data_IF_741402539341
#
_entry.id   IF_741402539341
#
_cell.length_a   1.000
_cell.length_b   1.000
_cell.length_c   1.000
_cell.angle_alpha   90.00
_cell.angle_beta   90.00
_cell.angle_gamma   90.00
#
_symmetry.space_group_name_H-M   'P 1'
#
loop_
_entity.id
_entity.type
_entity.pdbx_description
1 polymer ?
#
# COMPACT_ATOMS: atom_id res chain seq x y z
N UNK A 1 -15.20 -12.02 4.18
CA UNK A 1 -13.94 -13.48 4.89
C UNK A 1 -13.74 -13.24 5.98
N UNK A 2 -13.85 -14.00 7.19
CA UNK A 2 -13.63 -13.59 8.21
C UNK A 2 -13.63 -12.38 9.30
N UNK A 3 -14.97 -11.94 8.51
CA UNK A 3 -15.02 -10.24 9.65
C UNK A 3 -14.24 -8.99 8.47
N UNK A 4 -13.70 -9.57 7.64
CA UNK A 4 -13.05 -8.62 6.47
C UNK A 4 -14.39 -8.25 5.58
N UNK A 5 -14.04 -6.91 4.98
CA UNK A 5 -14.53 -6.55 3.77
C UNK A 5 -14.21 -7.46 2.56
N UNK A 6 -14.85 -7.57 1.13
CA UNK A 6 -14.01 -7.79 0.52
C UNK A 6 -15.22 -7.54 -0.47
N UNK A 7 -14.92 -7.78 -2.07
CA UNK A 7 -16.28 -7.68 -2.93
C UNK A 7 -17.14 -9.09 -2.69
N UNK A 8 -18.58 -8.67 -3.80
CA UNK A 8 -18.92 -9.85 -3.68
C UNK A 8 -18.81 -10.72 -5.18
N UNK A 9 -18.68 -11.71 -4.83
CA UNK A 9 -18.86 -12.75 -5.95
C UNK A 9 -19.67 -12.82 -6.88
N UNK A 10 -19.08 -12.15 -7.94
CA UNK A 10 -20.14 -11.95 -9.48
C UNK A 10 -20.34 -13.25 -9.99
N UNK A 11 -19.64 -14.42 -10.32
CA UNK A 11 -19.48 -15.18 -11.23
C UNK A 11 -19.30 -16.24 -10.44
N UNK A 12 -20.02 -17.50 -10.69
CA UNK A 12 -20.13 -19.00 -10.13
C UNK A 12 -18.70 -19.84 -10.09
N UNK A 13 -17.73 -19.37 -11.46
CA UNK A 13 -16.77 -19.78 -11.71
C UNK A 13 -15.39 -18.79 -11.75
N UNK A 14 -14.67 -18.86 -11.26
CA UNK A 14 -13.18 -18.20 -11.12
C UNK A 14 -12.32 -19.22 -12.05
N UNK A 15 -11.17 -18.81 -12.40
CA UNK A 15 -10.19 -19.12 -12.99
C UNK A 15 -9.00 -19.54 -11.81
N UNK A 16 -8.13 -20.88 -12.01
CA UNK A 16 -7.15 -21.24 -11.01
C UNK A 16 -6.25 -19.54 -11.27
N UNK A 17 -5.42 -19.81 -9.63
CA UNK A 17 -4.29 -18.88 -9.81
C UNK A 17 -3.14 -18.91 -9.77
N UNK A 18 -2.03 -18.80 -10.36
CA UNK A 18 -0.69 -19.59 -9.88
C UNK A 18 0.20 -18.31 -10.11
N UNK A 19 1.33 -18.32 -8.86
CA UNK A 19 2.36 -17.38 -8.61
C UNK A 19 3.27 -17.51 -8.74
N UNK A 20 4.74 -17.39 -9.53
CA UNK A 20 5.68 -17.49 -9.31
C UNK A 20 6.81 -16.23 -9.20
N UNK A 21 7.48 -16.50 -7.79
CA UNK A 21 8.00 -15.69 -7.27
C UNK A 21 9.66 -15.85 -7.69
N UNK A 22 10.38 -14.82 -8.26
CA UNK A 22 11.71 -14.75 -8.65
C UNK A 22 12.53 -13.98 -8.13
N UNK A 23 13.45 -14.80 -7.03
CA UNK A 23 14.91 -14.06 -6.60
C UNK A 23 16.10 -14.77 -6.71
N UNK A 24 16.74 -13.40 -6.28
CA UNK A 24 18.70 -13.92 -6.89
C UNK A 24 19.31 -15.00 -5.67
N UNK A 25 18.05 -15.34 -4.70
CA UNK A 25 18.28 -16.48 -3.62
C UNK A 25 17.42 -16.32 -2.36
N UNK A 26 17.18 -17.28 -1.64
CA UNK A 26 16.53 -17.26 -0.66
C UNK A 26 16.61 -16.27 0.37
N UNK A 27 15.30 -15.13 0.62
CA UNK A 27 15.24 -14.36 1.37
C UNK A 27 13.79 -14.45 2.26
N UNK A 28 13.62 -14.76 3.69
CA UNK A 28 12.63 -15.32 4.01
C UNK A 28 11.44 -14.35 4.34
N UNK A 29 12.41 -12.78 4.11
CA UNK A 29 11.55 -11.45 4.44
C UNK A 29 10.51 -11.00 2.87
N UNK A 30 11.29 -11.52 1.61
CA UNK A 30 10.89 -11.27 0.77
C UNK A 30 9.49 -12.49 0.17
N UNK A 31 10.29 -13.10 0.28
CA UNK A 31 9.66 -14.90 0.26
C UNK A 31 7.98 -14.60 0.77
N UNK A 32 8.09 -14.14 2.57
CA UNK A 32 6.91 -13.75 3.14
C UNK A 32 6.27 -13.24 2.11
N UNK A 33 6.51 -11.54 1.82
CA UNK A 33 5.81 -10.69 1.38
C UNK A 33 5.10 -10.96 0.05
N UNK A 34 6.07 -11.76 -0.69
CA UNK A 34 5.43 -12.72 -1.57
C UNK A 34 4.48 -13.59 -1.58
N UNK A 35 4.76 -14.50 -0.84
CA UNK A 35 3.34 -15.48 -0.39
C UNK A 35 2.19 -15.22 0.15
N UNK A 36 2.30 -13.92 1.16
CA UNK A 36 1.31 -13.05 1.70
C UNK A 36 0.35 -12.72 0.85
N UNK A 37 1.06 -11.58 -0.36
CA UNK A 37 0.41 -10.96 -1.06
C UNK A 37 -0.28 -12.26 -2.23
N UNK A 38 0.20 -13.21 -2.52
CA UNK A 38 -0.41 -14.78 -2.98
C UNK A 38 -1.96 -14.74 -2.24
N UNK A 39 -1.91 -15.24 -0.95
CA UNK A 39 -2.80 -15.36 -0.37
C UNK A 39 -4.14 -13.99 -0.76
N UNK A 40 -3.48 -12.84 -0.02
CA UNK A 40 -4.85 -11.82 -0.01
C UNK A 40 -5.22 -11.57 -1.72
N UNK A 41 -4.28 -11.77 -2.41
CA UNK A 41 -4.84 -11.51 -4.10
C UNK A 41 -6.02 -13.44 -4.23
N UNK A 42 -5.60 -14.83 -3.89
CA UNK A 42 -6.67 -15.67 -3.33
C UNK A 42 -7.69 -15.38 -3.08
N UNK A 43 -8.07 -14.96 -2.22
CA UNK A 43 -9.42 -14.45 -1.21
C UNK A 43 -10.02 -13.68 -2.67
N UNK A 44 -9.31 -12.60 -2.84
CA UNK A 44 -10.07 -11.41 -3.78
C UNK A 44 -10.57 -12.02 -5.14
N UNK A 45 -9.24 -12.58 -5.65
CA UNK A 45 -9.99 -13.60 -7.24
C UNK A 45 -10.76 -14.81 -6.81
N UNK A 46 -11.47 -15.26 -5.79
CA UNK A 46 -12.20 -16.30 -5.27
C UNK A 46 -11.77 -17.54 -5.91
N UNK A 47 -10.18 -18.00 -5.89
CA UNK A 47 -9.58 -18.54 -6.84
C UNK A 47 -9.83 -19.85 -5.82
N UNK A 48 -10.28 -21.34 -6.34
CA UNK A 48 -10.56 -22.82 -5.80
C UNK A 48 -9.19 -23.49 -6.00
N UNK A 49 -8.49 -23.17 -7.17
CA UNK A 49 -7.52 -23.73 -7.61
C UNK A 49 -6.14 -23.02 -7.50
N UNK A 50 -5.03 -22.86 -6.71
CA UNK A 50 -4.10 -21.82 -6.39
C UNK A 50 -2.92 -22.81 -6.08
N UNK A 51 -1.51 -22.15 -6.51
CA UNK A 51 -0.40 -22.44 -6.22
C UNK A 51 0.69 -21.18 -6.19
N UNK A 52 1.66 -21.41 -5.27
CA UNK A 52 2.50 -20.41 -4.95
C UNK A 52 3.57 -20.69 -5.04
N UNK A 53 5.14 -20.60 -5.67
CA UNK A 53 5.82 -21.11 -5.66
C UNK A 53 7.36 -19.65 -5.34
N UNK A 54 8.60 -20.29 -5.07
CA UNK A 54 9.74 -19.21 -5.39
C UNK A 54 10.89 -20.01 -6.60
N UNK A 55 11.48 -19.75 -6.95
CA UNK A 55 12.32 -20.14 -7.87
C UNK A 55 13.74 -18.94 -7.84
N UNK A 56 14.77 -19.53 -7.50
CA UNK A 56 16.14 -18.21 -7.63
C UNK A 56 16.72 -18.37 -8.88
N UNK A 57 17.41 -17.36 -9.14
CA UNK A 57 18.39 -17.52 -9.91
C UNK A 57 19.89 -18.21 -9.89
N UNK A 58 19.88 -18.71 -8.51
CA UNK A 58 21.11 -19.48 -8.31
C UNK A 58 21.10 -21.37 -8.66
N UNK A 59 19.42 -21.43 -8.89
CA UNK A 59 19.20 -22.58 -9.02
C UNK A 59 19.60 -22.69 -10.83
N UNK A 60 20.03 -24.20 -10.78
CA UNK A 60 20.10 -24.89 -11.95
C UNK A 60 18.75 -25.15 -12.77
N UNK A 61 18.74 -25.19 -14.71
CA UNK A 61 17.69 -25.43 -15.15
C UNK A 61 17.01 -26.61 -14.52
N UNK A 62 17.75 -27.65 -14.47
CA UNK A 62 17.04 -28.78 -13.98
C UNK A 62 16.30 -28.93 -12.93
N UNK A 63 16.50 -28.10 -11.61
CA UNK A 63 16.06 -27.78 -10.27
C UNK A 63 14.77 -26.64 -10.49
N UNK A 64 15.27 -25.90 -11.29
CA UNK A 64 14.22 -25.11 -12.06
C UNK A 64 12.77 -25.78 -12.60
N UNK A 65 13.36 -26.91 -13.22
CA UNK A 65 11.68 -27.32 -14.14
C UNK A 65 11.17 -27.97 -13.21
N UNK A 66 11.78 -28.82 -12.76
CA UNK A 66 11.33 -29.59 -11.47
C UNK A 66 10.91 -28.70 -10.38
N UNK A 67 11.26 -27.89 -10.02
CA UNK A 67 9.99 -27.03 -8.94
C UNK A 67 8.90 -26.35 -9.53
N UNK A 68 8.91 -26.02 -11.07
CA UNK A 68 8.05 -24.95 -11.82
C UNK A 68 7.03 -26.73 -11.95
N UNK A 69 7.35 -27.80 -12.25
CA UNK A 69 6.26 -28.94 -12.42
C UNK A 69 5.86 -28.94 -11.34
N UNK A 70 6.26 -28.98 -10.52
CA UNK A 70 5.82 -29.21 -8.15
C UNK A 70 4.63 -28.32 -8.10
N UNK A 71 4.82 -27.00 -8.79
CA UNK A 71 3.95 -25.76 -8.24
C UNK A 71 2.76 -26.07 -9.13
N UNK A 72 2.90 -26.20 -10.64
CA UNK A 72 1.93 -26.69 -11.33
C UNK A 72 1.05 -27.72 -10.89
N UNK A 73 1.51 -29.25 -10.87
CA UNK A 73 0.83 -30.10 -10.18
C UNK A 73 0.27 -29.82 -9.15
N UNK A 74 0.65 -28.83 -7.79
CA UNK A 74 0.04 -28.24 -6.55
C UNK A 74 -1.15 -27.84 -7.40
N UNK A 75 -1.03 -27.08 -8.03
CA UNK A 75 -2.05 -25.89 -8.37
C UNK A 75 -3.50 -26.71 -9.19
N UNK A 76 -3.61 -27.82 -9.74
CA UNK A 76 -4.22 -28.62 -9.88
C UNK A 76 -5.11 -29.59 -8.53
N UNK A 77 -4.17 -29.92 -7.38
CA UNK A 77 -4.89 -30.52 -6.47
C UNK A 77 -5.69 -29.67 -5.42
N UNK A 78 -6.20 -28.19 -5.71
CA UNK A 78 -7.06 -27.26 -5.25
C UNK A 78 -6.27 -26.30 -4.64
N UNK A 79 -7.15 -25.66 -3.89
CA UNK A 79 -6.96 -24.66 -2.74
C UNK A 79 -5.69 -24.84 -1.97
N UNK A 80 -4.56 -24.02 -1.61
CA UNK A 80 -3.96 -24.31 -0.64
C UNK A 80 -4.50 -24.30 0.82
N UNK A 81 -3.86 -25.57 1.29
CA UNK A 81 -4.44 -25.61 2.99
C UNK A 81 -3.55 -24.78 4.02
N UNK A 82 -2.27 -24.51 3.76
CA UNK A 82 -1.51 -23.68 4.62
C UNK A 82 -1.09 -22.24 4.28
N UNK A 83 -2.21 -21.20 3.94
CA UNK A 83 -1.76 -19.90 3.55
C UNK A 83 -0.82 -18.86 4.41
N UNK A 84 0.04 -18.43 4.00
CA UNK A 84 0.81 -17.14 4.91
C UNK A 84 -0.16 -15.98 5.14
N UNK A 85 -0.98 -15.69 6.23
CA UNK A 85 -2.04 -14.58 6.67
C UNK A 85 -1.13 -13.99 7.36
N UNK A 86 -0.28 -13.78 7.92
CA UNK A 86 0.30 -12.46 8.31
C UNK A 86 1.12 -11.96 6.97
N UNK A 87 1.49 -10.59 7.26
CA UNK A 87 2.91 -10.00 6.78
C UNK A 87 3.79 -9.82 6.93
N UNK A 88 5.35 -10.35 6.65
CA UNK A 88 6.33 -10.19 7.50
C UNK A 88 6.56 -8.76 8.22
N UNK A 89 6.53 -8.88 9.59
CA UNK A 89 6.72 -7.73 10.43
C UNK A 89 8.62 -7.22 10.11
N UNK A 90 8.67 -5.67 9.76
CA UNK A 90 9.90 -5.32 9.19
C UNK A 90 10.20 -4.16 10.42
N UNK A 91 10.69 -4.44 11.18
CA UNK A 91 11.29 -3.42 12.12
C UNK A 91 11.61 -1.60 12.09
N UNK A 92 11.04 -1.26 12.74
CA UNK A 92 11.84 0.76 12.64
C UNK A 92 13.10 0.28 12.89
N UNK A 93 13.84 1.39 12.25
CA UNK A 93 15.43 1.53 12.46
C UNK A 93 15.50 2.27 13.71
N UNK A 94 16.83 1.75 14.38
CA UNK A 94 16.67 2.75 15.20
C UNK A 94 16.64 4.15 15.20
N UNK A 95 16.69 5.07 15.86
CA UNK A 95 15.62 7.00 15.62
C UNK A 95 17.67 7.37 15.70
N UNK A 96 17.75 7.79 14.81
CA UNK A 96 19.12 8.50 14.12
C UNK A 96 18.95 9.89 14.85
N UNK A 97 19.82 10.44 15.65
CA UNK A 97 20.22 11.92 16.13
C UNK A 97 19.17 13.11 15.55
N UNK A 98 18.96 13.68 16.14
CA UNK A 98 18.91 15.64 15.51
C UNK A 98 17.06 15.34 14.76
N UNK A 99 16.39 16.90 15.18
CA UNK A 99 15.58 17.29 14.49
C UNK A 99 15.74 17.01 12.93
N UNK A 100 14.19 16.57 12.63
CA UNK A 100 14.29 16.91 10.70
C UNK A 100 14.00 17.74 10.40
N UNK A 101 14.69 18.70 9.82
CA UNK A 101 15.17 20.31 8.42
C UNK A 101 13.95 20.29 7.33
N UNK A 102 14.11 19.06 6.49
CA UNK A 102 13.52 19.27 5.31
C UNK A 102 12.22 17.89 4.75
N UNK A 103 11.73 17.67 4.49
CA UNK A 103 10.90 16.78 4.13
C UNK A 103 10.26 16.81 2.82
N UNK A 104 10.25 15.87 2.20
CA UNK A 104 9.11 15.70 0.66
C UNK A 104 8.08 14.63 0.77
N UNK A 105 6.90 14.97 0.32
CA UNK A 105 5.78 14.32 0.19
C UNK A 105 6.08 13.84 -1.29
N UNK A 106 5.91 12.67 -1.32
CA UNK A 106 5.64 11.91 -2.45
C UNK A 106 4.38 11.37 -2.50
N UNK A 107 3.38 11.71 -3.48
CA UNK A 107 1.94 11.82 -3.69
C UNK A 107 1.59 10.55 -4.59
N UNK A 108 1.30 9.17 -4.31
CA UNK A 108 1.15 8.41 -5.46
C UNK A 108 -0.10 7.85 -6.06
N UNK A 109 -0.81 8.50 -5.35
CA UNK A 109 -2.49 8.57 -6.14
C UNK A 109 -2.22 9.31 -7.30
N UNK A 110 -3.26 8.33 -8.28
CA UNK A 110 -3.83 8.98 -9.96
C UNK A 110 -4.34 10.15 -10.06
N UNK A 111 -5.42 10.38 -8.95
CA UNK A 111 -6.30 11.39 -8.50
C UNK A 111 -5.06 12.63 -8.23
N UNK A 112 -4.14 12.57 -7.85
CA UNK A 112 -3.34 14.06 -7.88
C UNK A 112 -3.53 14.64 -6.62
N UNK A 113 -3.64 15.88 -6.45
CA UNK A 113 -3.88 17.08 -4.88
C UNK A 113 -5.48 16.72 -5.30
N UNK A 114 -6.51 15.93 -5.47
CA UNK A 114 -7.80 15.71 -5.26
C UNK A 114 -7.89 14.19 -4.70
N UNK A 115 -7.04 13.61 -4.36
CA UNK A 115 -6.62 12.21 -3.60
C UNK A 115 -6.93 12.36 -2.39
N UNK A 116 -7.24 11.38 -1.63
CA UNK A 116 -7.20 11.02 -0.02
C UNK A 116 -5.90 10.55 0.07
N UNK A 117 -4.72 10.03 -0.51
CA UNK A 117 -3.45 10.00 -0.23
C UNK A 117 -3.07 11.45 -0.09
N UNK A 118 -2.86 12.79 -1.24
CA UNK A 118 -2.79 14.05 -1.15
C UNK A 118 -3.21 15.07 0.13
N UNK A 119 -4.68 14.15 0.44
CA UNK A 119 -5.47 15.33 1.70
C UNK A 119 -4.33 14.64 3.25
N UNK A 120 -3.97 13.59 3.46
CA UNK A 120 -3.57 12.53 4.45
C UNK A 120 -2.12 12.95 4.30
N UNK A 121 -1.16 12.99 3.00
CA UNK A 121 0.04 13.28 3.08
C UNK A 121 0.24 14.94 3.65
N UNK A 122 -0.47 15.80 2.81
CA UNK A 122 -0.91 17.33 2.75
C UNK A 122 -0.92 17.66 4.05
N UNK A 123 -1.67 17.06 5.24
CA UNK A 123 -1.74 17.44 6.38
C UNK A 123 -0.89 17.03 7.04
N UNK A 124 -0.21 16.10 7.36
CA UNK A 124 1.37 15.33 8.33
C UNK A 124 1.62 16.89 7.95
N UNK A 125 2.23 17.10 6.25
CA UNK A 125 3.20 17.73 5.72
C UNK A 125 2.95 19.23 6.51
N UNK A 126 1.89 19.92 6.43
CA UNK A 126 1.07 21.06 7.41
C UNK A 126 1.69 20.57 8.82
N UNK A 127 1.64 20.00 9.50
CA UNK A 127 1.87 19.92 10.72
C UNK A 127 3.51 19.65 11.14
N UNK A 128 4.43 19.10 10.06
CA UNK A 128 5.82 19.07 9.84
C UNK A 128 6.16 20.48 9.58
N UNK A 129 5.77 21.53 8.90
CA UNK A 129 5.96 22.53 8.96
C UNK A 129 5.67 23.66 9.76
N UNK A 130 4.74 23.40 10.52
CA UNK A 130 4.56 23.99 11.79
C UNK A 130 5.33 23.62 12.85
N UNK A 131 5.88 22.70 13.18
CA UNK A 131 7.25 22.46 13.85
C UNK A 131 8.73 22.55 12.90
N UNK A 132 8.75 23.82 12.00
CA UNK A 132 9.62 24.53 11.25
C UNK A 132 10.18 23.39 10.35
N UNK A 133 9.68 22.92 9.54
CA UNK A 133 10.49 21.39 8.72
C UNK A 133 10.05 22.23 7.58
N UNK A 134 11.35 22.03 6.58
CA UNK A 134 11.10 22.47 5.14
C UNK A 134 10.34 21.61 4.60
N UNK A 135 8.77 21.75 3.85
CA UNK A 135 8.40 20.71 3.01
C UNK A 135 8.59 21.04 1.80
N UNK A 136 8.42 19.74 0.62
CA UNK A 136 8.54 19.70 -0.83
C UNK A 136 7.19 18.86 -1.10
N UNK A 137 6.60 19.01 -2.05
CA UNK A 137 5.40 17.96 -2.15
C UNK A 137 5.62 17.40 -3.91
N UNK A 138 5.84 16.41 -3.91
CA UNK A 138 5.94 16.09 -5.66
C UNK A 138 4.39 15.18 -6.24
N UNK A 139 4.01 14.89 -7.38
CA UNK A 139 2.60 14.24 -7.86
C UNK A 139 3.61 13.53 -8.19
N UNK A 140 3.77 11.97 -8.42
CA UNK A 140 4.07 10.68 -8.58
C UNK A 140 3.87 10.43 -10.37
N UNK A 141 2.39 10.88 -10.48
CA UNK A 141 1.98 10.71 -11.81
C UNK A 141 2.35 12.01 -12.98
N UNK A 142 3.12 12.72 -12.09
CA UNK A 142 3.59 14.26 -13.16
C UNK A 142 4.78 13.53 -13.82
N UNK A 143 5.54 12.84 -12.73
CA UNK A 143 6.99 12.60 -13.62
C UNK A 143 6.88 11.64 -14.30
N UNK A 144 6.09 10.16 -14.76
CA UNK A 144 5.78 9.53 -15.16
C UNK A 144 5.85 9.82 -17.13
N UNK A 145 7.04 8.90 -18.35
CA UNK A 145 7.33 9.42 -19.35
C UNK A 145 7.98 11.00 -19.29
N UNK A 146 8.35 11.95 -18.24
CA UNK A 146 9.23 13.00 -18.15
C UNK A 146 10.44 12.69 -17.45
N UNK A 147 11.73 12.69 -18.36
CA UNK A 147 13.04 12.17 -17.47
C UNK A 147 13.38 13.24 -16.53
N UNK A 148 13.49 14.79 -17.17
CA UNK A 148 13.84 15.82 -16.09
C UNK A 148 12.66 15.99 -15.27
N UNK A 149 11.33 15.54 -15.15
CA UNK A 149 10.66 15.54 -13.65
C UNK A 149 11.23 14.39 -12.64
N UNK A 150 11.43 13.24 -13.46
CA UNK A 150 12.19 12.10 -13.02
C UNK A 150 13.34 12.70 -12.28
N UNK A 151 14.09 13.32 -12.87
CA UNK A 151 15.61 13.79 -12.16
C UNK A 151 15.40 15.05 -11.10
N UNK A 152 14.54 15.94 -11.29
CA UNK A 152 13.72 16.77 -10.25
C UNK A 152 13.11 16.40 -8.99
N UNK A 153 12.67 15.02 -8.98
CA UNK A 153 12.39 14.00 -8.56
C UNK A 153 13.36 13.20 -7.29
N UNK A 154 14.02 12.97 -8.35
CA UNK A 154 16.19 12.52 -7.37
C UNK A 154 16.63 13.07 -6.39
N UNK A 155 16.68 14.67 -7.75
CA UNK A 155 17.34 15.57 -6.57
C UNK A 155 16.88 15.91 -5.21
N UNK A 156 15.48 15.68 -5.77
CA UNK A 156 14.82 16.48 -4.17
C UNK A 156 14.67 15.32 -3.12
N UNK A 157 14.75 13.65 -3.65
CA UNK A 157 14.93 12.91 -2.74
C UNK A 157 16.24 12.80 -1.79
N UNK A 158 17.30 13.24 -2.65
CA UNK A 158 18.83 13.76 -1.87
C UNK A 158 18.59 14.72 -0.75
N UNK A 159 18.37 15.73 -1.33
CA UNK A 159 17.93 16.90 -0.46
C UNK A 159 17.18 16.57 0.73
N UNK A 160 16.43 15.37 0.97
CA UNK A 160 15.36 15.54 1.64
C UNK A 160 15.75 14.49 3.16
N UNK A 161 16.25 15.44 4.51
CA UNK A 161 16.22 14.34 5.43
C UNK A 161 15.04 13.18 5.80
N UNK A 162 13.61 13.51 5.31
CA UNK A 162 13.03 12.60 5.15
C UNK A 162 12.08 13.06 4.37
N UNK A 163 11.61 11.63 3.27
CA UNK A 163 10.65 10.98 2.60
C UNK A 163 9.76 10.30 3.10
N UNK A 164 8.06 10.86 2.30
CA UNK A 164 7.15 10.41 3.07
C UNK A 164 6.28 10.10 1.87
N UNK A 165 5.75 8.63 1.67
CA UNK A 165 5.18 8.17 0.33
C UNK A 165 3.88 8.38 0.96
N UNK A 166 3.10 8.65 0.17
CA UNK A 166 1.88 8.88 0.75
C UNK A 166 0.62 8.16 -0.80
N UNK A 167 -0.11 6.95 -0.39
CA UNK A 167 -0.41 6.31 -1.76
C UNK A 167 -1.80 5.75 -1.94
N UNK A 168 -2.68 5.60 -2.49
CA UNK A 168 -3.56 4.47 -2.12
C UNK A 168 -3.43 2.54 -2.66
N UNK A 169 -4.38 2.07 -1.79
CA UNK A 169 -3.58 0.31 -2.46
C UNK A 169 -4.41 0.08 -3.69
N UNK A 170 -3.65 -0.69 -4.48
CA UNK A 170 -4.44 -1.33 -5.08
C UNK A 170 -3.97 -2.85 -5.52
N UNK A 171 -4.74 -3.24 -5.50
CA UNK A 171 -4.89 -5.26 -5.19
C UNK A 171 -3.53 -5.61 -4.35
N UNK A 172 -3.85 -5.28 -3.15
CA UNK A 172 -2.90 -5.01 -2.11
C UNK A 172 -1.85 -5.10 -2.04
N UNK A 173 -1.59 -4.18 -2.80
CA UNK A 173 -0.22 -3.28 -3.15
C UNK A 173 0.30 -2.01 -3.35
N UNK A 174 1.52 -1.69 -4.26
CA UNK A 174 1.35 -0.53 -4.34
C UNK A 174 1.02 0.04 -6.02
N UNK A 175 0.53 0.82 -6.31
CA UNK A 175 0.78 1.11 -7.83
C UNK A 175 1.66 0.66 -8.70
N UNK A 176 1.59 0.56 -9.68
CA UNK A 176 2.69 0.46 -10.20
C UNK A 176 3.38 1.49 -10.75
N UNK A 177 2.54 2.92 -11.42
CA UNK A 177 3.42 3.82 -11.38
C UNK A 177 4.18 4.48 -10.25
N UNK A 178 3.85 3.84 -9.05
CA UNK A 178 4.57 4.32 -7.82
C UNK A 178 5.87 3.17 -7.82
N UNK A 179 5.62 1.96 -7.67
CA UNK A 179 6.64 1.07 -7.97
C UNK A 179 7.80 1.58 -8.89
N UNK A 180 7.32 2.04 -9.87
CA UNK A 180 8.15 2.63 -11.12
C UNK A 180 9.11 3.61 -10.81
N UNK A 181 8.80 4.84 -9.75
CA UNK A 181 9.35 5.72 -9.09
C UNK A 181 10.23 5.14 -7.93
N UNK A 182 9.60 4.14 -7.20
CA UNK A 182 10.60 3.39 -6.27
C UNK A 182 11.71 2.84 -6.84
N UNK A 183 11.54 2.09 -8.07
CA UNK A 183 12.46 1.57 -8.74
C UNK A 183 13.90 2.36 -9.07
N UNK A 184 13.32 3.42 -9.55
CA UNK A 184 14.14 4.82 -10.24
C UNK A 184 14.94 5.30 -9.10
N UNK A 185 14.50 5.77 -7.94
CA UNK A 185 15.17 5.93 -6.60
C UNK A 185 15.96 4.62 -6.08
N UNK A 186 15.90 3.95 -5.61
CA UNK A 186 16.57 2.85 -5.67
C UNK A 186 17.31 2.42 -6.30
N UNK A 187 17.71 2.21 -7.69
CA UNK A 187 18.41 2.68 -8.68
C UNK A 187 19.55 3.72 -8.53
N UNK A 188 18.70 5.12 -8.24
CA UNK A 188 19.92 6.56 -8.20
C UNK A 188 20.75 6.14 -6.67
N UNK A 189 20.23 5.82 -5.85
CA UNK A 189 20.81 5.59 -4.77
C UNK A 189 21.45 4.45 -4.52
N UNK A 190 21.80 3.59 -5.36
CA UNK A 190 22.32 2.31 -5.27
C UNK A 190 24.17 2.97 -5.25
N UNK A 191 24.77 2.47 -3.83
CA UNK A 191 26.51 2.84 -3.49
C UNK A 191 26.42 4.16 -3.16
N UNK A 192 25.35 4.53 -2.65
CA UNK A 192 25.17 5.86 -2.10
C UNK A 192 25.68 5.80 -0.49
N UNK A 193 26.27 6.79 0.04
CA UNK A 193 25.67 6.56 1.29
C UNK A 193 24.46 6.87 2.58
N UNK A 194 24.26 5.85 3.41
CA UNK A 194 22.62 5.67 3.98
C UNK A 194 23.04 6.58 4.60
N UNK A 195 21.57 7.23 4.44
CA UNK A 195 20.98 8.52 4.74
C UNK A 195 19.63 8.69 4.36
N UNK A 196 19.29 9.68 5.23
CA UNK A 196 17.50 10.11 4.80
C UNK A 196 16.57 8.76 6.13
N UNK A 197 15.23 9.37 5.94
CA UNK A 197 14.41 8.92 7.02
C UNK A 197 13.89 8.68 5.52
N UNK A 198 12.79 7.30 5.68
CA UNK A 198 11.62 6.99 4.84
C UNK A 198 9.90 6.30 5.52
N UNK A 199 8.92 7.02 5.72
CA UNK A 199 7.92 6.76 6.40
C UNK A 199 6.77 6.25 4.89
N UNK A 200 5.67 5.56 5.04
CA UNK A 200 5.32 5.28 4.26
C UNK A 200 2.98 5.58 4.77
N UNK A 201 2.53 6.31 4.05
CA UNK A 201 1.13 6.11 4.54
C UNK A 201 0.34 5.74 3.23
N UNK A 202 -0.16 4.64 3.54
CA UNK A 202 -1.39 4.03 2.77
C UNK A 202 -2.52 3.78 3.34
N UNK A 203 -3.78 4.45 2.17
CA UNK A 203 -4.64 4.04 2.01
C UNK A 203 -5.81 3.15 1.41
N UNK A 204 -6.96 2.71 1.80
CA UNK A 204 -7.78 1.57 1.24
C UNK A 204 -9.17 2.07 1.11
N UNK A 205 -9.82 1.37 0.18
CA UNK A 205 -11.06 1.39 -0.46
C UNK A 205 -11.99 0.62 0.86
N UNK A 206 -11.34 -0.69 1.37
CA UNK A 206 -11.54 -0.87 2.05
C UNK A 206 -11.52 -0.52 3.89
N UNK A 207 -12.41 -0.81 4.53
CA UNK A 207 -12.96 -0.13 5.79
C UNK A 207 -11.54 -0.62 7.11
N UNK A 208 -11.18 -1.74 6.92
CA UNK A 208 -10.10 -2.58 7.77
C UNK A 208 -8.52 -2.17 7.16
N UNK A 209 -7.61 -1.62 7.80
CA UNK A 209 -6.46 -0.95 7.58
C UNK A 209 -5.15 -1.99 7.26
N UNK A 210 -5.79 -3.04 7.93
CA UNK A 210 -4.58 -4.26 7.50
C UNK A 210 -4.75 -4.91 5.94
N UNK A 211 -5.72 -4.41 5.10
CA UNK A 211 -5.24 -4.23 3.60
C UNK A 211 -4.26 -3.98 3.18
N UNK A 212 -3.53 -2.92 3.77
CA UNK A 212 -2.49 -1.97 3.12
C UNK A 212 -1.41 -2.86 4.25
N UNK A 213 -1.40 -4.02 5.08
CA UNK A 213 0.35 -4.52 5.29
C UNK A 213 1.00 -5.03 4.79
N UNK A 214 0.50 -5.33 3.45
CA UNK A 214 1.63 -6.09 2.64
C UNK A 214 2.27 -4.83 1.73
N UNK A 215 1.92 -4.04 1.06
CA UNK A 215 2.39 -2.68 0.87
C UNK A 215 3.45 -1.93 1.73
N UNK A 216 2.70 -1.46 2.93
CA UNK A 216 3.60 -1.42 4.03
C UNK A 216 4.90 -1.99 4.05
N UNK A 217 4.40 -3.24 4.41
CA UNK A 217 6.40 -4.01 4.37
C UNK A 217 7.15 -4.20 2.78
N UNK A 218 6.43 -3.88 2.17
CA UNK A 218 7.34 -3.85 1.23
C UNK A 218 7.93 -2.43 0.99
N UNK A 219 7.11 -1.35 1.62
CA UNK A 219 8.11 0.00 1.42
C UNK A 219 8.79 0.08 2.27
N UNK A 220 8.87 -0.92 3.31
CA UNK A 220 9.81 -0.98 4.41
C UNK A 220 11.13 -1.75 4.11
N UNK A 221 10.90 -2.87 2.77
CA UNK A 221 12.04 -3.41 2.31
C UNK A 221 13.04 -2.35 1.41
N UNK A 222 11.90 -1.74 0.41
CA UNK A 222 12.06 -1.01 -0.47
C UNK A 222 13.22 0.39 0.54
N UNK A 223 12.93 0.65 1.68
CA UNK A 223 13.59 1.92 2.42
C UNK A 223 14.89 1.32 2.53
N UNK A 224 15.07 -0.09 3.57
CA UNK A 224 16.38 -0.58 3.28
C UNK A 224 17.50 -0.66 2.45
N UNK A 225 16.35 -1.25 1.41
CA UNK A 225 17.74 -1.57 0.03
C UNK A 225 17.94 -0.12 -0.65
N UNK A 226 17.51 0.91 -0.23
CA UNK A 226 17.60 1.94 -0.82
C UNK A 226 18.36 3.37 0.04
N UNK A 227 19.14 2.22 0.85
CA UNK A 227 19.74 3.51 2.01
C UNK A 227 19.36 4.08 2.95
N UNK A 228 18.05 3.75 3.50
CA UNK A 228 16.88 4.77 4.47
C UNK A 228 17.29 4.06 5.69
N UNK A 229 16.81 5.25 6.43
CA UNK A 229 16.25 4.69 7.88
C UNK A 229 14.64 4.74 8.13
N UNK A 230 14.12 3.63 7.64
CA UNK A 230 12.75 2.96 7.72
C UNK A 230 11.91 3.76 9.22
N UNK A 231 11.43 4.59 9.09
CA UNK A 231 10.59 5.30 10.27
C UNK A 231 9.24 4.47 10.95
N UNK A 232 8.72 3.75 9.80
CA UNK A 232 7.52 3.18 10.12
C UNK A 232 6.37 3.99 8.94
N UNK A 233 4.87 3.04 9.59
CA UNK A 233 4.13 3.58 8.90
C UNK A 233 2.91 3.82 9.01
N UNK A 234 1.96 4.93 8.27
CA UNK A 234 0.49 5.32 9.24
C UNK A 234 -0.51 4.12 7.78
N UNK A 235 -1.62 3.21 8.42
CA UNK A 235 -2.43 2.27 7.49
C UNK A 235 -3.71 3.23 7.86
N UNK A 236 -4.42 3.59 6.69
CA UNK A 236 -5.97 3.80 7.33
C UNK A 236 -6.75 2.96 6.09
N UNK A 237 -7.68 2.36 6.74
CA UNK A 237 -9.15 2.07 6.13
C UNK A 237 -10.21 3.21 5.67
N UNK A 238 -10.81 2.73 4.36
CA UNK A 238 -11.85 3.53 3.87
C UNK A 238 -11.56 5.02 3.95
N UNK A 239 -10.21 5.01 3.00
CA UNK A 239 -10.20 5.99 2.69
C UNK A 239 -11.21 7.56 2.24
N UNK A 240 -11.44 6.38 1.23
CA UNK A 240 -12.21 7.13 0.10
C UNK A 240 -13.84 7.91 1.09
N UNK A 241 -14.33 6.36 1.93
CA UNK A 241 -14.75 7.06 2.94
C UNK A 241 -15.20 8.12 3.94
N UNK A 242 -13.84 8.08 4.44
CA UNK A 242 -13.08 9.82 5.61
C UNK A 242 -12.94 10.61 4.81
N UNK A 243 -12.43 10.69 3.53
CA UNK A 243 -11.53 11.79 3.31
C UNK A 243 -11.73 12.35 1.88
N UNK A 244 -12.16 11.42 0.84
CA UNK A 244 -12.84 11.55 -0.08
C UNK A 244 -12.32 12.99 -1.39
N UNK A 245 -11.07 12.87 -1.02
CA UNK A 245 -10.13 14.30 -1.90
C UNK A 245 -10.33 15.50 -0.84
N UNK A 246 -11.07 15.39 0.14
CA UNK A 246 -11.45 16.83 0.60
C UNK A 246 -10.22 17.13 1.43
N UNK A 247 -10.00 18.58 2.00
CA UNK A 247 -9.13 18.42 3.01
C UNK A 247 -8.66 18.53 4.26
N UNK A 248 -8.21 17.66 4.70
CA UNK A 248 -8.24 16.67 5.83
C UNK A 248 -8.85 17.37 7.35
N UNK A 249 -8.13 18.47 7.32
CA UNK A 249 -8.23 20.02 8.34
C UNK A 249 -10.26 20.17 8.50
N UNK A 250 -10.73 20.43 7.27
CA UNK A 250 -12.26 20.26 6.99
C UNK A 250 -12.85 19.17 7.48
N UNK A 251 -12.54 18.04 7.82
CA UNK A 251 -13.28 16.85 8.11
C UNK A 251 -13.85 16.90 9.50
N UNK A 252 -14.94 16.73 9.61
CA UNK A 252 -15.98 16.75 10.77
C UNK A 252 -15.66 15.38 11.83
N UNK A 253 -16.78 14.91 12.97
CA UNK A 253 -16.41 13.72 13.87
C UNK A 253 -15.73 12.67 13.77
N UNK A 254 -15.45 12.05 12.33
CA UNK A 254 -14.92 10.48 12.55
C UNK A 254 -13.19 11.05 12.36
N UNK A 255 -12.99 11.95 11.79
CA UNK A 255 -11.97 12.71 11.14
C UNK A 255 -10.95 13.17 12.59
N UNK A 256 -11.21 13.62 13.71
CA UNK A 256 -11.00 14.19 14.78
C UNK A 256 -9.70 13.20 15.56
N UNK A 257 -10.14 11.66 15.56
CA UNK A 257 -9.22 11.08 16.52
C UNK A 257 -7.96 10.50 15.04
N UNK A 258 -8.29 10.53 14.04
CA UNK A 258 -6.64 10.33 13.22
C UNK A 258 -6.23 11.63 13.06
N UNK A 259 -6.50 12.93 13.05
CA UNK A 259 -6.13 14.52 13.17
C UNK A 259 -5.16 14.28 14.37
N UNK A 260 -5.47 14.18 15.63
CA UNK A 260 -4.71 14.10 17.07
C UNK A 260 -3.87 13.07 16.74
N UNK A 261 -4.03 11.71 15.85
CA UNK A 261 -2.52 11.24 16.03
C UNK A 261 -1.61 11.26 14.82
N UNK A 262 -2.19 11.82 13.75
CA UNK A 262 -1.32 12.60 12.89
C UNK A 262 -0.49 13.49 13.10
N UNK A 263 -1.12 14.59 13.99
CA UNK A 263 -0.18 15.55 15.41
C UNK A 263 1.38 14.80 15.69
N UNK A 264 0.41 13.44 16.54
CA UNK A 264 1.44 12.97 17.11
C UNK A 264 2.70 12.43 16.07
N UNK A 265 2.51 11.87 15.13
CA UNK A 265 3.13 11.32 13.88
C UNK A 265 3.97 12.57 13.89
N UNK A 266 3.57 13.61 13.74
CA UNK A 266 4.17 15.19 12.58
C UNK A 266 5.26 15.53 13.89
N UNK A 267 5.08 15.55 14.80
CA UNK A 267 5.59 15.76 16.44
C UNK A 267 6.95 14.73 16.40
N UNK A 268 6.42 13.57 16.46
CA UNK A 268 7.48 11.99 16.19
C UNK A 268 8.78 12.18 15.08
N UNK A 269 8.43 12.75 14.09
CA UNK A 269 9.05 12.25 12.83
C UNK A 269 9.89 14.13 13.08
N UNK A 270 8.83 15.15 12.72
CA UNK A 270 10.11 16.52 13.33
C UNK A 270 11.12 16.43 14.16
N UNK A 271 10.74 15.54 15.39
CA UNK A 271 12.46 15.43 15.99
C UNK A 271 13.36 14.06 16.10
N UNK A 272 13.03 13.66 14.74
CA UNK A 272 13.68 12.37 14.35
C UNK A 272 13.27 11.38 14.30
N UNK A 273 12.23 10.93 15.34
CA UNK A 273 11.73 9.49 16.02
C UNK A 273 10.79 9.14 14.69
N UNK A 274 10.74 7.43 15.15
CA UNK A 274 9.96 7.01 14.34
C UNK A 274 8.29 7.40 14.70
N UNK A 275 7.29 6.71 14.05
CA UNK A 275 6.24 6.48 14.09
C UNK A 275 5.81 6.18 14.74
N UNK A 276 4.78 6.40 16.18
CA UNK A 276 4.75 6.25 17.26
C UNK A 276 3.86 5.10 17.39
N UNK A 277 3.54 3.67 17.89
CA UNK A 277 3.31 2.37 17.75
C UNK A 277 1.84 2.85 18.50
N UNK A 278 1.73 3.33 19.26
CA UNK A 278 0.21 4.01 19.59
C UNK A 278 -0.41 4.70 18.79
N UNK A 279 -0.17 5.59 18.40
CA UNK A 279 -0.58 6.49 17.28
C UNK A 279 -0.73 5.60 16.02
N UNK A 280 -0.04 4.92 15.41
CA UNK A 280 -0.08 3.63 14.30
C UNK A 280 -1.39 3.00 14.67
N UNK A 281 -1.59 2.69 15.74
CA UNK A 281 -2.36 1.18 16.20
C UNK A 281 -4.15 2.15 16.31
N UNK A 282 -3.81 3.65 16.56
CA UNK A 282 -5.66 4.04 16.93
C UNK A 282 -5.45 4.69 15.41
N UNK A 283 -4.40 4.87 14.18
CA UNK A 283 -4.81 5.16 12.66
C UNK A 283 -5.32 4.11 11.76
N UNK A 284 -5.09 2.81 12.65
CA UNK A 284 -5.42 1.45 12.41
C UNK A 284 -7.07 1.33 12.21
N UNK A 285 -7.62 2.00 13.65
CA UNK A 285 -8.87 1.34 13.52
C UNK A 285 -9.91 1.86 12.70
N UNK A 286 -10.79 1.22 12.29
CA UNK A 286 -11.88 1.50 11.78
C UNK A 286 -12.66 2.86 11.96
N UNK A 287 -13.27 4.00 11.23
CA UNK A 287 -14.13 4.86 12.23
C UNK A 287 -15.23 4.80 12.69
N UNK A 288 -15.42 3.56 11.61
CA UNK A 288 -16.99 2.78 11.59
C UNK A 288 -17.04 1.53 11.34
N UNK A 289 -17.96 0.80 12.23
CA UNK A 289 -17.92 -0.87 12.09
C UNK A 289 -18.56 -0.65 10.80
N UNK A 290 -17.75 -2.15 9.78
CA UNK A 290 -17.68 -2.68 9.12
C UNK A 290 -19.01 -2.89 8.12
N UNK A 291 -19.89 -3.09 8.86
CA UNK A 291 -21.21 -3.37 8.63
C UNK A 291 -21.82 -2.42 7.58
N UNK A 292 -21.79 -1.26 8.67
CA UNK A 292 -22.22 0.46 8.79
C UNK A 292 -21.94 0.77 7.38
N UNK A 293 -20.46 0.83 7.20
CA UNK A 293 -19.61 1.26 5.78
C UNK A 293 -20.09 0.23 4.53
N UNK A 294 -20.35 -1.26 4.50
CA UNK A 294 -20.76 -1.79 3.69
C UNK A 294 -22.03 -1.51 3.11
N UNK A 295 -23.24 -1.54 4.26
CA UNK A 295 -24.55 -1.09 4.44
C UNK A 295 -25.09 0.68 3.46
N UNK A 296 -23.71 1.59 3.76
CA UNK A 296 -24.23 2.58 3.13
C UNK A 296 -23.24 3.00 1.81
N UNK A 297 -22.12 2.72 1.32
CA UNK A 297 -21.62 2.38 0.24
C UNK A 297 -22.38 0.79 -0.56
N UNK A 298 -23.21 0.22 -0.34
CA UNK A 298 -24.08 -0.18 -1.05
C UNK A 298 -25.37 0.39 -1.55
N UNK A 299 -25.54 1.66 -0.60
CA UNK A 299 -26.98 2.29 -0.66
C UNK A 299 -26.28 3.46 -1.69
N UNK A 300 -24.79 3.86 -1.37
CA UNK A 300 -24.50 5.00 -2.47
C UNK A 300 -24.14 4.56 -4.01
N UNK A 301 -23.76 2.67 -3.80
CA UNK A 301 -23.82 2.38 -5.56
C UNK A 301 -25.16 2.04 -6.20
N UNK A 302 -25.90 1.83 -5.30
CA UNK A 302 -27.27 1.53 -5.78
C UNK A 302 -28.02 2.75 -6.40
N UNK A 303 -27.77 4.08 -5.48
CA UNK A 303 -28.36 5.46 -5.78
C UNK A 303 -27.77 5.89 -7.23
N UNK A 304 -26.74 5.71 -7.42
CA UNK A 304 -25.75 6.13 -8.04
C UNK A 304 -26.38 5.24 -9.86
N UNK A 305 -26.19 4.09 -9.39
CA UNK A 305 -26.68 2.87 -10.75
C UNK A 305 -28.33 3.62 -11.01
N UNK A 306 -28.66 4.13 -10.02
CA UNK A 306 -30.06 4.46 -10.56
C UNK A 306 -30.41 5.58 -11.28
N UNK A 307 -29.60 6.58 -10.86
CA UNK A 307 -29.19 7.61 -11.46
C UNK A 307 -28.78 7.73 -12.70
N UNK A 308 -27.94 6.46 -12.87
CA UNK A 308 -27.35 6.56 -14.45
C UNK A 308 -27.95 5.42 -15.06
N UNK A 309 -29.57 5.17 -14.92
CA UNK A 309 -30.56 4.10 -15.22
C UNK A 309 -30.19 2.63 -15.59
N UNK A 310 -29.01 2.27 -14.37
CA UNK A 310 -28.58 1.00 -14.50
C UNK A 310 -28.58 0.16 -13.29
N UNK A 311 -29.76 0.55 -12.68
CA UNK A 311 -29.52 0.33 -11.55
C UNK A 311 -30.21 -1.67 -11.71
N UNK A 312 -30.93 -1.88 -12.75
CA UNK A 312 -31.44 -3.31 -13.14
C UNK A 312 -30.04 -3.97 -13.91
N UNK A 313 -29.22 -3.59 -13.51
CA UNK A 313 -27.83 -4.50 -14.59
C UNK A 313 -26.15 -4.50 -13.64
N UNK A 314 -26.95 -4.07 -11.81
CA UNK A 314 -26.05 -3.77 -11.07
C UNK A 314 -25.46 -5.18 -10.53
N UNK A 315 -25.75 -6.35 -10.75
CA UNK A 315 -25.88 -7.71 -10.88
C UNK A 315 -25.46 -8.05 -12.13
N UNK A 316 -25.50 -7.95 -13.22
CA UNK A 316 -24.81 -8.24 -14.58
C UNK A 316 -23.85 -9.24 -14.77
N UNK A 317 -23.82 -10.02 -15.46
CA UNK A 317 -23.24 -11.21 -15.91
C UNK A 317 -22.52 -11.32 -17.54
N UNK A 318 -22.24 -10.08 -17.83
CA UNK A 318 -22.12 -10.11 -19.32
C UNK A 318 -21.12 -11.68 -19.86
N UNK A 319 -20.05 -11.92 -19.18
CA UNK A 319 -19.20 -13.13 -19.24
C UNK A 319 -19.86 -14.37 -18.85
N UNK A 320 -20.57 -14.78 -18.30
CA UNK A 320 -20.84 -15.88 -18.22
C UNK A 320 -21.24 -16.38 -18.73
N UNK A 321 -21.27 -17.74 -19.81
CA UNK A 321 -21.27 -18.78 -20.84
C UNK A 321 -22.89 -18.58 -20.66
N UNK A 322 -23.38 -18.94 -21.55
CA UNK A 322 -24.93 -19.09 -21.14
C UNK A 322 -24.77 -20.91 -21.22
N UNK A 323 -25.51 -21.24 -20.36
CA UNK A 323 -25.27 -22.58 -19.86
C UNK A 323 -26.04 -23.69 -20.84
#
# INVERSE_FOLDING_TARGET
VNGETHHRQRYDRYPGFVSIGWLPGPDETQEGLFRHLFYRNTINFYTEKDACGILYSSMDNEAIKKNLAAILSSAEGGKSASPVTEAPRVEVSPSASGPVRSALLLVGSPRMAKSTSASLGGYLFEKLAEQGVRTETVQIYKTFGNPEKMASLLESVDRSELVVLAFPLYIDSIPAPVLSVLRAIGQHRRGQARSGKFVAVANSGFIESHHNENALASCAVFAKEAGFSWMGSVAIGGGEGLVHGKPFSELGGPAIPYRKNLDLVAQALASGKSVPVEARMQLGKPFTPGWIYRAVGSYGWKKQARRNGALSQIDARPYAEEV
#
